data_IF_294457470474
#
_entry.id   IF_294457470474
#
_cell.length_a   1.000
_cell.length_b   1.000
_cell.length_c   1.000
_cell.angle_alpha   90.00
_cell.angle_beta   90.00
_cell.angle_gamma   90.00
#
_symmetry.space_group_name_H-M   'P 1'
#
loop_
_entity.id
_entity.type
_entity.pdbx_description
1 polymer ?
#
# COMPACT_ATOMS: atom_id res chain seq x y z
N UNK A 1 -21.59 -3.34 -9.87
CA UNK A 1 -20.75 -2.34 -10.83
C UNK A 1 -19.66 -1.75 -10.38
N UNK A 2 -19.65 -1.50 -9.21
CA UNK A 2 -18.29 -1.20 -8.31
C UNK A 2 -17.04 -2.34 -8.14
N UNK A 3 -17.76 -3.78 -8.07
CA UNK A 3 -17.16 -4.40 -8.65
C UNK A 3 -15.69 -4.54 -9.73
N UNK A 4 -16.55 -4.28 -10.81
CA UNK A 4 -16.61 -4.33 -12.44
C UNK A 4 -15.30 -2.72 -12.42
N UNK A 5 -15.63 -1.82 -11.15
CA UNK A 5 -15.00 -0.55 -11.49
C UNK A 5 -13.12 -1.29 -10.68
N UNK A 6 -13.31 -1.41 -9.47
CA UNK A 6 -12.58 -1.72 -8.83
C UNK A 6 -11.69 -2.82 -9.79
N UNK A 7 -12.26 -3.79 -10.36
CA UNK A 7 -11.21 -5.12 -11.07
C UNK A 7 -10.57 -3.84 -12.12
N UNK A 8 -11.61 -3.16 -13.13
CA UNK A 8 -10.69 -2.52 -14.25
C UNK A 8 -9.82 -1.52 -13.65
N UNK A 9 -9.84 -1.12 -12.74
CA UNK A 9 -8.83 -0.21 -12.15
C UNK A 9 -7.46 -0.52 -11.83
N UNK A 10 -7.91 -1.80 -11.06
CA UNK A 10 -6.58 -3.06 -10.72
C UNK A 10 -6.00 -3.56 -12.01
N UNK A 11 -6.78 -3.73 -13.10
CA UNK A 11 -6.35 -4.05 -14.50
C UNK A 11 -5.43 -2.76 -14.73
N UNK A 12 -6.28 -1.88 -14.74
CA UNK A 12 -5.54 -0.36 -15.58
C UNK A 12 -4.11 -0.35 -15.01
N UNK A 13 -3.66 -0.30 -13.53
CA UNK A 13 -3.15 -0.23 -12.53
C UNK A 13 -1.79 -0.98 -12.57
N UNK A 14 -2.10 -2.10 -13.03
CA UNK A 14 -1.18 -3.30 -13.59
C UNK A 14 -0.69 -3.33 -15.24
N UNK A 15 -1.53 -2.70 -15.76
CA UNK A 15 -1.03 -2.66 -17.23
C UNK A 15 -0.39 -1.70 -17.49
N UNK A 16 -0.71 -0.38 -17.07
CA UNK A 16 0.31 0.88 -16.75
C UNK A 16 1.15 0.37 -16.24
N UNK A 17 1.57 0.00 -15.16
CA UNK A 17 2.59 -0.21 -14.44
C UNK A 17 3.76 -0.77 -15.06
N UNK A 18 3.50 -2.02 -15.36
CA UNK A 18 4.01 -2.99 -16.46
C UNK A 18 4.77 -2.76 -17.55
N UNK A 19 3.42 -1.96 -18.32
CA UNK A 19 4.08 -1.09 -19.66
C UNK A 19 4.96 -0.30 -18.96
N UNK A 20 4.74 0.17 -18.49
CA UNK A 20 5.51 1.51 -17.95
C UNK A 20 7.44 1.05 -17.85
N UNK A 21 7.71 0.25 -16.58
CA UNK A 21 8.07 -0.62 -16.89
C UNK A 21 8.91 -1.01 -18.08
N UNK A 22 8.15 -1.93 -18.49
CA UNK A 22 8.88 -2.57 -19.56
C UNK A 22 9.11 -1.31 -20.68
N UNK A 23 9.19 -0.74 -21.17
CA UNK A 23 9.10 0.59 -22.12
C UNK A 23 10.53 1.46 -21.01
N UNK A 24 10.54 1.31 -20.16
CA UNK A 24 11.54 2.22 -19.39
C UNK A 24 12.95 1.23 -19.28
N UNK A 25 12.60 -0.42 -19.45
CA UNK A 25 14.07 -1.22 -19.19
C UNK A 25 14.17 -1.99 -20.28
N UNK A 26 13.26 -2.35 -21.12
CA UNK A 26 13.54 -3.14 -22.21
C UNK A 26 13.68 -2.44 -23.33
N UNK A 27 12.60 -1.32 -23.48
CA UNK A 27 13.20 -0.27 -24.57
C UNK A 27 13.76 1.04 -24.45
N UNK A 28 14.60 0.68 -23.12
CA UNK A 28 16.12 1.51 -22.49
C UNK A 28 15.28 3.47 -23.10
N UNK A 29 13.80 3.41 -22.56
CA UNK A 29 13.60 4.76 -22.60
C UNK A 29 13.04 5.22 -21.22
N UNK A 30 14.19 5.85 -20.48
CA UNK A 30 13.58 6.33 -19.34
C UNK A 30 12.48 7.25 -18.86
N UNK A 31 13.01 8.37 -19.67
CA UNK A 31 11.41 9.41 -20.00
C UNK A 31 10.40 8.96 -20.10
N UNK A 32 10.05 7.75 -21.03
CA UNK A 32 8.74 7.61 -21.44
C UNK A 32 8.34 6.45 -20.65
N UNK A 33 9.09 5.68 -20.04
CA UNK A 33 8.68 4.68 -18.62
C UNK A 33 8.13 5.19 -17.63
N UNK A 34 9.15 6.69 -17.37
CA UNK A 34 8.67 7.48 -16.01
C UNK A 34 7.28 8.41 -16.31
N UNK A 35 7.35 8.64 -17.99
CA UNK A 35 5.75 9.25 -18.13
C UNK A 35 4.77 8.81 -17.81
N UNK A 36 5.22 7.33 -18.01
CA UNK A 36 4.19 6.03 -18.02
C UNK A 36 3.31 5.93 -16.74
N UNK A 37 4.52 5.46 -15.87
CA UNK A 37 4.27 5.80 -14.52
C UNK A 37 3.70 7.01 -13.79
N UNK A 38 3.81 8.32 -14.69
CA UNK A 38 3.20 9.01 -13.46
C UNK A 38 1.75 9.08 -14.35
N UNK A 39 1.22 8.29 -15.38
CA UNK A 39 0.04 7.76 -15.57
C UNK A 39 -1.04 7.24 -14.40
N UNK A 40 -0.35 6.30 -13.58
CA UNK A 40 -0.61 5.52 -12.46
C UNK A 40 -1.28 6.51 -11.46
N UNK A 41 -0.54 7.95 -11.04
CA UNK A 41 -1.61 8.52 -9.91
C UNK A 41 -2.57 9.59 -10.56
N UNK A 42 -2.21 9.51 -11.96
CA UNK A 42 -3.88 10.30 -12.97
C UNK A 42 -4.74 9.35 -12.74
N UNK A 43 -4.65 7.91 -13.06
CA UNK A 43 -5.77 6.78 -13.15
C UNK A 43 -6.48 6.85 -11.78
N UNK A 44 -5.78 6.88 -10.80
CA UNK A 44 -6.43 6.98 -9.88
C UNK A 44 -7.19 7.90 -9.12
N UNK A 45 -6.99 9.48 -9.77
CA UNK A 45 -7.81 10.41 -9.50
C UNK A 45 -8.85 10.22 -10.53
N UNK A 46 -8.47 9.78 -11.53
CA UNK A 46 -9.83 9.59 -12.63
C UNK A 46 -10.77 8.69 -11.80
N UNK A 47 -10.72 7.47 -11.25
CA UNK A 47 -10.90 6.06 -10.58
C UNK A 47 -11.66 6.68 -9.01
N UNK A 48 -11.37 7.80 -8.52
CA UNK A 48 -12.23 8.46 -7.45
C UNK A 48 -12.84 9.26 -7.91
N UNK A 49 -12.70 10.54 -9.25
CA UNK A 49 -13.65 10.97 -9.86
C UNK A 49 -14.87 10.03 -10.27
N UNK A 50 -14.92 8.89 -11.40
CA UNK A 50 -16.06 7.68 -11.96
C UNK A 50 -16.41 7.56 -10.80
N UNK A 51 -15.82 7.50 -9.43
CA UNK A 51 -16.63 6.65 -8.13
C UNK A 51 -17.64 7.69 -7.64
N UNK A 52 -16.98 8.64 -7.32
CA UNK A 52 -17.83 9.54 -7.13
C UNK A 52 -19.16 10.48 -8.01
N UNK A 53 -19.36 9.74 -9.03
CA UNK A 53 -20.45 10.36 -10.26
C UNK A 53 -21.61 8.92 -9.64
N UNK A 54 -20.71 7.56 -9.77
CA UNK A 54 -21.71 6.24 -9.47
C UNK A 54 -22.26 6.47 -8.76
N UNK A 55 -21.66 6.38 -7.23
CA UNK A 55 -22.50 6.75 -6.15
C UNK A 55 -23.09 7.80 -6.42
N UNK A 56 -23.94 9.13 -7.11
CA UNK A 56 -24.33 10.10 -7.30
C UNK A 56 -25.74 8.95 -7.96
N UNK A 57 -25.30 7.64 -9.08
CA UNK A 57 -26.95 7.33 -9.67
C UNK A 57 -27.54 5.96 -8.97
N UNK A 58 -27.17 6.29 -7.67
CA UNK A 58 -28.21 5.34 -6.63
C UNK A 58 -28.44 4.32 -6.26
N UNK A 59 -27.03 3.51 -6.83
CA UNK A 59 -26.84 1.99 -6.55
C UNK A 59 -27.07 1.48 -4.44
N UNK A 60 -27.34 0.42 -4.43
CA UNK A 60 -27.98 0.11 -2.98
C UNK A 60 -26.38 -0.23 -2.53
N UNK A 61 -26.32 0.25 -1.29
CA UNK A 61 -25.20 -0.11 -0.22
C UNK A 61 -24.89 -1.68 0.10
N UNK A 62 -23.86 -2.15 0.10
CA UNK A 62 -23.78 -3.45 0.19
C UNK A 62 -22.40 -4.07 0.89
N UNK A 63 -22.17 -5.21 1.51
CA UNK A 63 -20.72 -4.94 1.86
C UNK A 63 -19.76 -5.39 0.97
N UNK A 64 -20.16 -5.61 -0.39
CA UNK A 64 -18.67 -5.56 -0.96
C UNK A 64 -18.18 -3.47 -0.83
N UNK A 65 -19.46 -2.71 -1.24
CA UNK A 65 -19.16 -1.25 -0.96
C UNK A 65 -18.08 -1.22 0.11
N UNK A 66 -17.70 -1.80 1.12
CA UNK A 66 -17.60 -1.29 2.08
C UNK A 66 -15.81 -2.10 2.13
N UNK A 67 -15.56 -3.17 1.29
CA UNK A 67 -14.43 -3.77 1.10
C UNK A 67 -13.81 -3.04 0.13
N UNK A 68 -14.80 -2.20 -1.04
CA UNK A 68 -14.16 -1.53 -2.10
C UNK A 68 -13.60 -0.36 -1.65
N UNK A 69 -14.28 0.77 -0.37
CA UNK A 69 -13.47 2.05 0.27
C UNK A 69 -12.12 1.42 1.12
N UNK A 70 -11.90 0.41 1.51
CA UNK A 70 -11.02 -0.39 2.04
C UNK A 70 -10.09 -0.62 1.21
N UNK A 71 -10.04 -1.24 -0.07
CA UNK A 71 -9.47 -1.52 -0.97
C UNK A 71 -8.80 -0.61 -1.40
N UNK A 72 -9.37 0.66 -2.28
CA UNK A 72 -9.06 1.98 -2.32
C UNK A 72 -7.96 3.33 -1.18
N UNK A 73 -8.27 3.21 0.07
CA UNK A 73 -7.76 3.39 0.87
C UNK A 73 -5.89 2.77 0.77
N UNK A 74 -6.09 1.55 0.68
CA UNK A 74 -4.69 0.45 0.76
C UNK A 74 -3.95 0.90 -0.64
N UNK A 75 -4.67 1.24 -1.35
CA UNK A 75 -4.38 1.53 -2.41
C UNK A 75 -3.57 3.02 -2.91
N UNK A 76 -4.46 4.21 -2.46
CA UNK A 76 -3.63 5.21 -2.33
C UNK A 76 -2.47 5.32 -1.44
N UNK A 77 -2.63 5.26 -0.44
CA UNK A 77 -1.57 4.78 0.70
C UNK A 77 -0.31 3.78 0.17
N UNK A 78 -0.60 2.75 -0.02
CA UNK A 78 0.85 1.66 -0.64
C UNK A 78 1.38 2.25 -1.78
N UNK A 79 0.49 2.61 -2.51
CA UNK A 79 0.73 2.84 -4.29
C UNK A 79 1.94 3.03 -4.55
N UNK A 80 2.43 4.18 -4.09
CA UNK A 80 3.91 4.61 -4.46
C UNK A 80 4.81 4.31 -3.55
N UNK A 81 4.85 3.29 -3.03
CA UNK A 81 5.61 2.20 -2.40
C UNK A 81 5.96 0.90 -3.30
N UNK A 82 4.54 0.50 -3.71
CA UNK A 82 4.53 -0.83 -4.55
C UNK A 82 5.19 -0.14 -6.10
N UNK A 83 4.79 0.77 -6.48
CA UNK A 83 5.35 1.17 -7.47
C UNK A 83 7.36 1.39 -7.35
N UNK A 84 7.71 2.09 -6.47
CA UNK A 84 8.82 1.74 -5.90
C UNK A 84 9.84 0.83 -5.60
N UNK A 85 8.79 -0.14 -5.11
CA UNK A 85 9.70 -1.29 -4.89
C UNK A 85 9.37 -2.32 -6.34
N UNK A 86 8.48 -2.19 -6.93
CA UNK A 86 8.63 -2.60 -8.87
C UNK A 86 9.29 -2.13 -10.04
N UNK A 87 9.60 -0.59 -9.27
CA UNK A 87 10.81 0.08 -9.79
C UNK A 87 12.57 -0.26 -9.99
N UNK A 88 12.67 -0.93 -8.17
CA UNK A 88 13.92 -1.45 -7.97
C UNK A 88 13.89 -2.67 -8.45
N UNK A 89 12.99 -3.37 -8.34
CA UNK A 89 13.10 -5.12 -8.51
C UNK A 89 13.78 -5.07 -10.11
N UNK A 90 12.82 -4.67 -11.03
CA UNK A 90 13.05 -4.22 -12.85
C UNK A 90 14.91 -3.36 -12.77
N UNK A 91 15.02 -2.76 -11.90
CA UNK A 91 16.39 -2.07 -12.04
C UNK A 91 17.10 -3.00 -12.28
N UNK A 92 16.75 -3.52 -10.71
CA UNK A 92 18.30 -5.05 -10.52
C UNK A 92 17.68 -6.29 -11.95
N UNK A 93 16.86 -6.43 -12.05
CA UNK A 93 16.80 -7.31 -13.15
C UNK A 93 17.14 -7.14 -14.22
N UNK A 94 16.61 -5.81 -14.94
CA UNK A 94 17.14 -5.65 -16.53
C UNK A 94 17.57 -4.47 -16.63
N UNK A 95 17.90 -3.75 -15.66
CA UNK A 95 19.07 -2.04 -15.12
C UNK A 95 20.23 -2.82 -15.02
N UNK A 96 20.82 -4.05 -14.48
CA UNK A 96 22.03 -4.34 -14.02
C UNK A 96 22.13 -3.53 -12.21
N UNK A 97 20.75 -2.77 -11.51
CA UNK A 97 21.27 -2.48 -10.44
C UNK A 97 21.62 -2.96 -8.93
N UNK A 98 22.03 -2.62 -8.10
CA UNK A 98 22.05 -3.97 -6.90
C UNK A 98 20.92 -4.01 -6.62
N UNK A 99 20.74 -5.25 -5.56
CA UNK A 99 19.76 -6.06 -5.41
C UNK A 99 18.55 -5.07 -4.23
N UNK A 100 17.57 -5.08 -4.35
CA UNK A 100 16.82 -3.92 -3.46
C UNK A 100 17.13 -4.10 -2.05
N UNK A 101 17.38 -2.93 -1.33
CA UNK A 101 17.85 -3.54 0.26
C UNK A 101 16.93 -4.05 0.97
N UNK A 102 16.83 -4.94 1.60
CA UNK A 102 16.41 -5.99 2.68
C UNK A 102 15.73 -5.11 3.77
N UNK A 103 14.30 -5.14 4.12
CA UNK A 103 13.86 -4.51 5.26
C UNK A 103 14.56 -4.45 6.37
N UNK A 104 14.99 -3.64 7.15
CA UNK A 104 15.82 -3.56 8.48
C UNK A 104 15.13 -4.89 9.52
N UNK A 105 16.72 -6.00 10.25
CA UNK A 105 15.80 -6.90 10.63
C UNK A 105 16.24 -6.95 12.56
N UNK A 106 16.67 -5.48 12.80
CA UNK A 106 16.89 -5.85 14.08
C UNK A 106 17.09 -4.21 14.34
N UNK A 107 16.51 -3.90 15.75
CA UNK A 107 17.13 -2.72 16.66
C UNK A 107 16.37 -1.53 15.95
N UNK A 108 16.17 -0.42 16.48
CA UNK A 108 15.84 0.81 16.23
C UNK A 108 15.81 0.69 14.73
N UNK A 109 15.80 0.53 13.69
CA UNK A 109 15.98 0.65 12.34
C UNK A 109 14.67 -0.24 11.93
N UNK A 110 14.24 -1.38 12.20
CA UNK A 110 13.30 -1.99 12.22
C UNK A 110 11.72 -1.60 13.10
N UNK A 111 11.96 -0.95 13.90
CA UNK A 111 11.32 -0.24 14.58
C UNK A 111 10.61 1.24 13.81
N UNK A 112 11.62 2.09 13.65
CA UNK A 112 11.52 2.89 12.53
C UNK A 112 11.08 2.40 11.37
N UNK A 113 10.90 1.08 10.63
CA UNK A 113 10.41 0.69 9.37
C UNK A 113 9.32 0.32 9.91
N UNK A 114 8.67 -0.06 10.77
CA UNK A 114 7.12 -0.76 11.09
C UNK A 114 6.68 0.55 11.36
N UNK A 115 7.16 1.90 11.92
CA UNK A 115 6.63 3.32 12.25
C UNK A 115 6.02 3.53 10.94
N UNK A 116 6.93 3.43 9.95
CA UNK A 116 6.68 3.98 8.66
C UNK A 116 5.45 3.37 7.74
N UNK A 117 5.37 1.78 8.12
CA UNK A 117 4.32 1.14 7.32
C UNK A 117 3.28 1.13 8.18
N UNK A 118 3.01 1.41 9.52
CA UNK A 118 1.70 1.73 10.29
C UNK A 118 1.37 3.22 9.84
N UNK A 119 2.36 4.12 9.39
CA UNK A 119 1.78 5.76 9.01
C UNK A 119 1.38 5.24 7.65
N UNK A 120 1.85 4.45 6.68
CA UNK A 120 0.30 4.37 5.46
C UNK A 120 -0.40 3.58 5.92
N UNK A 121 -0.62 2.47 6.72
CA UNK A 121 -1.93 1.99 7.17
C UNK A 121 -2.87 2.74 7.52
N UNK A 122 -2.33 3.97 8.21
CA UNK A 122 -3.21 5.00 9.27
C UNK A 122 -3.77 5.67 8.01
N UNK A 123 -3.00 6.02 6.78
CA UNK A 123 -3.19 6.94 6.07
C UNK A 123 -4.31 6.36 5.06
N UNK A 124 -3.58 5.10 4.86
CA UNK A 124 -4.96 3.95 4.27
C UNK A 124 -6.31 4.31 4.46
N UNK A 125 -6.68 3.51 5.99
CA UNK A 125 -7.70 3.63 6.96
C UNK A 125 -8.72 5.04 6.62
N UNK A 126 -7.48 6.00 7.28
CA UNK A 126 -8.22 7.45 6.82
C UNK A 126 -8.98 7.67 5.73
N UNK A 127 -8.19 7.33 4.59
CA UNK A 127 -8.94 7.52 3.12
C UNK A 127 -10.21 6.63 3.14
N UNK A 128 -10.12 5.40 3.89
CA UNK A 128 -11.25 4.42 3.35
C UNK A 128 -11.98 4.63 4.51
N UNK A 129 -11.70 5.34 5.73
CA UNK A 129 -12.74 5.93 6.59
C UNK A 129 -14.07 7.01 5.78
N UNK A 130 -13.35 8.10 5.17
CA UNK A 130 -13.84 9.22 4.60
C UNK A 130 -14.52 8.88 3.35
N UNK A 131 -14.01 7.29 2.67
CA UNK A 131 -15.12 7.28 1.65
C UNK A 131 -16.10 6.46 2.39
N UNK A 132 -16.32 5.87 3.16
CA UNK A 132 -17.15 5.30 4.01
C UNK A 132 -18.47 6.05 4.39
N UNK A 133 -17.40 6.94 5.15
CA UNK A 133 -18.26 8.26 5.69
C UNK A 133 -19.31 8.91 4.62
N UNK A 134 -18.36 9.22 3.36
CA UNK A 134 -19.22 10.12 2.41
C UNK A 134 -19.90 9.49 1.73
N UNK A 135 -20.34 7.67 2.00
CA UNK A 135 -21.15 7.02 1.10
C UNK A 135 -22.39 7.11 2.20
N UNK A 136 -21.99 6.98 3.60
CA UNK A 136 -23.10 7.22 4.71
C UNK A 136 -24.01 8.37 4.83
N UNK A 137 -23.03 9.67 4.14
CA UNK A 137 -24.11 10.81 4.20
C UNK A 137 -24.51 11.09 2.95
N UNK A 138 -24.64 10.49 1.47
CA UNK A 138 -24.97 9.95 0.69
C UNK A 138 -26.09 8.93 1.02
N UNK A 139 -26.48 8.54 1.62
CA UNK A 139 -27.83 7.44 1.74
C UNK A 139 -28.96 7.84 2.72
N UNK A 140 -29.61 8.79 2.09
CA UNK A 140 -30.76 9.05 2.96
C UNK A 140 -31.69 8.39 4.09
N UNK A 141 -31.15 7.14 4.20
CA UNK A 141 -31.98 6.53 5.17
C UNK A 141 -30.77 5.49 5.75
N UNK A 142 -31.10 5.78 7.01
CA UNK A 142 -29.83 5.82 8.66
C UNK A 142 -29.46 4.06 8.94
N UNK A 143 -30.72 3.44 8.48
CA UNK A 143 -31.29 1.84 8.49
C UNK A 143 -30.54 0.78 7.86
N UNK A 144 -30.03 1.67 6.39
CA UNK A 144 -29.52 0.99 5.83
C UNK A 144 -27.79 1.48 5.81
N UNK A 145 -27.29 1.60 6.63
CA UNK A 145 -25.79 2.66 7.03
C UNK A 145 -25.06 1.02 7.46
N UNK A 146 -25.70 0.32 8.54
CA UNK A 146 -24.84 -0.64 9.49
C UNK A 146 -23.77 -1.23 8.60
N UNK A 147 -23.74 -2.06 7.41
CA UNK A 147 -22.29 -3.23 7.11
C UNK A 147 -21.53 -1.66 6.77
N UNK A 148 -21.55 -0.51 6.51
CA UNK A 148 -20.75 0.89 6.37
C UNK A 148 -20.10 0.73 7.54
N UNK A 149 -20.87 1.31 8.26
CA UNK A 149 -20.45 1.30 9.90
C UNK A 149 -19.33 0.08 10.51
N UNK A 150 -20.03 -1.13 10.51
CA UNK A 150 -19.09 -1.84 10.44
C UNK A 150 -17.92 -2.09 9.75
N UNK A 151 -17.80 -1.93 8.93
CA UNK A 151 -16.57 -1.84 8.06
C UNK A 151 -15.26 -0.46 8.38
N UNK A 152 -15.95 0.43 8.78
CA UNK A 152 -15.31 1.81 9.78
C UNK A 152 -14.60 1.17 10.74
N UNK A 153 -15.55 0.64 12.00
CA UNK A 153 -15.40 -0.27 13.24
C UNK A 153 -14.02 -1.81 12.80
N UNK A 154 -13.87 -2.27 11.98
CA UNK A 154 -13.10 -3.29 11.22
C UNK A 154 -11.41 -2.94 11.10
N UNK A 155 -11.99 -1.61 10.42
CA UNK A 155 -10.80 -1.05 9.78
C UNK A 155 -10.09 -0.19 10.88
N UNK A 156 -11.03 0.22 12.17
CA UNK A 156 -10.34 1.16 12.90
C UNK A 156 -9.38 0.06 13.87
N UNK A 157 -10.23 -1.49 14.21
CA UNK A 157 -9.59 -2.15 14.97
C UNK A 157 -7.91 -3.12 14.06
N UNK A 158 -8.30 -3.07 13.08
CA UNK A 158 -7.25 -3.39 12.41
C UNK A 158 -5.77 -2.34 12.05
N UNK A 159 -6.03 -1.33 12.41
CA UNK A 159 -5.37 -0.16 12.58
C UNK A 159 -4.81 -0.12 13.91
N UNK A 160 -5.62 -0.17 15.09
CA UNK A 160 -5.15 -0.11 16.35
C UNK A 160 -4.36 -1.65 16.51
N UNK A 161 -4.44 -2.65 16.05
CA UNK A 161 -3.99 -4.01 16.04
C UNK A 161 -2.44 -3.72 15.75
N UNK A 162 -2.56 -3.33 14.35
CA UNK A 162 -1.35 -2.58 14.22
C UNK A 162 -0.18 -1.57 14.63
N UNK A 163 -0.84 -1.13 15.45
CA UNK A 163 -0.30 0.27 16.28
C UNK A 163 0.25 -0.61 17.65
N UNK A 164 -0.43 -1.62 18.05
CA UNK A 164 0.17 -2.04 18.89
C UNK A 164 1.21 -3.56 18.49
N UNK A 165 1.21 -3.83 16.96
CA UNK A 165 2.74 -4.73 16.39
C UNK A 165 3.61 -4.08 16.24
N UNK A 166 3.36 -2.43 15.89
CA UNK A 166 4.51 -1.15 15.85
C UNK A 166 5.24 -0.93 16.99
N UNK A 167 4.28 -0.65 18.00
CA UNK A 167 4.49 -0.70 19.46
C UNK A 167 5.37 -1.65 20.49
N UNK A 168 5.24 -2.70 20.27
CA UNK A 168 5.41 -4.02 20.67
C UNK A 168 7.53 -4.19 20.11
N UNK A 169 7.76 -3.78 18.70
CA UNK A 169 9.27 -3.50 18.29
C UNK A 169 9.80 -2.49 18.71
N UNK A 170 8.58 -1.52 19.51
CA UNK A 170 9.77 -0.03 19.92
C UNK A 170 9.75 -0.23 21.48
N UNK A 171 8.98 -0.58 22.10
CA UNK A 171 9.31 -1.76 23.86
C UNK A 171 10.10 -2.84 23.60
N UNK A 172 10.56 -3.46 22.72
CA UNK A 172 11.27 -4.90 22.86
C UNK A 172 12.01 -5.07 21.37
N UNK A 173 12.81 -4.16 21.28
CA UNK A 173 13.94 -3.82 20.40
C UNK A 173 14.75 -5.45 20.12
N UNK A 174 14.35 -6.39 18.99
CA UNK A 174 14.67 -7.35 18.66
C UNK A 174 16.46 -7.27 18.24
N UNK A 175 17.53 -7.80 19.61
CA UNK A 175 18.96 -8.12 19.31
C UNK A 175 18.79 -8.81 18.31
N UNK A 176 19.78 -7.96 17.78
CA UNK A 176 20.86 -8.69 16.19
C UNK A 176 21.66 -10.01 17.22
N UNK A 177 21.70 -11.45 16.20
CA UNK A 177 22.30 -12.57 16.90
C UNK A 177 23.62 -12.11 17.04
N UNK A 178 24.44 -12.48 18.37
CA UNK A 178 25.75 -12.03 18.42
C UNK A 178 26.61 -12.57 17.02
N UNK A 179 27.59 -11.58 16.66
CA UNK A 179 28.34 -12.04 15.82
C UNK A 179 29.11 -13.29 16.31
N UNK A 180 29.64 -14.66 15.22
CA UNK A 180 30.39 -15.30 15.52
C UNK A 180 31.28 -15.20 15.88
N UNK A 181 31.95 -15.39 16.83
CA UNK A 181 33.77 -15.08 17.11
C UNK A 181 33.97 -16.37 16.42
N UNK A 182 34.64 -15.90 15.24
CA UNK A 182 35.61 -16.32 14.36
C UNK A 182 36.99 -17.13 15.37
N UNK A 183 36.88 -18.63 15.13
CA UNK A 183 38.02 -19.59 16.15
C UNK A 183 39.24 -18.73 15.65
N UNK A 184 39.60 -18.23 14.25
CA UNK A 184 40.45 -18.72 13.57
C UNK A 184 41.56 -17.49 14.05
N UNK A 185 41.37 -16.62 14.65
CA UNK A 185 42.48 -15.46 15.00
C UNK A 185 42.75 -15.39 16.72
N UNK A 186 42.70 -16.29 17.31
CA UNK A 186 42.61 -16.90 18.39
C UNK A 186 44.33 -17.68 18.58
N UNK A 187 44.72 -17.95 17.50
CA UNK A 187 45.91 -18.77 17.22
C UNK A 187 47.08 -18.15 16.78
N UNK A 188 47.21 -16.98 16.13
CA UNK A 188 47.96 -16.17 15.65
C UNK A 188 48.72 -15.67 17.14
N UNK A 189 48.49 -15.27 18.39
CA UNK A 189 49.23 -14.60 18.72
C UNK A 189 49.38 -15.54 20.48
N UNK A 190 49.71 -16.43 20.23
CA UNK A 190 50.73 -17.66 21.40
C UNK A 190 51.83 -18.01 21.26
#
# INVERSE_FOLDING_TARGET
MIVTLIVAAEIGFWVVLGGGLAVRYLLRRPRLGGALLLCVPLIDVLLLTATAIDLRRGVDPSAAHGLAALYLGFTVAYGHYVVRWADGHAAHRFGGAPRPAKPPRHGMARARHEWRIWTMTLVGVLIGLAVLQGMIWAIDDGDRTGPLRTWQGTALRVLGIHALIALSYTLWPKKAPAPERDPERAVEHS
#
